data_IF_166766709754
#
_entry.id   IF_166766709754
#
_cell.length_a   1.000
_cell.length_b   1.000
_cell.length_c   1.000
_cell.angle_alpha   90.00
_cell.angle_beta   90.00
_cell.angle_gamma   90.00
#
_symmetry.space_group_name_H-M   'P 1'
#
loop_
_entity.id
_entity.type
_entity.pdbx_description
1 polymer ?
#
# COMPACT_ATOMS: atom_id res chain seq x y z
N UNK A 1 -53.12 -6.94 -19.84
CA UNK A 1 -52.64 -6.49 -19.34
C UNK A 1 -51.53 -6.86 -18.40
N UNK A 2 -51.58 -8.49 -18.28
CA UNK A 2 -50.41 -8.91 -17.74
C UNK A 2 -48.88 -8.60 -18.43
N UNK A 3 -48.69 -8.85 -19.97
CA UNK A 3 -47.48 -8.21 -20.59
C UNK A 3 -47.38 -7.00 -20.71
N UNK A 4 -48.46 -5.84 -20.41
CA UNK A 4 -48.20 -4.68 -20.06
C UNK A 4 -47.23 -4.33 -18.83
N UNK A 5 -47.84 -4.91 -18.03
CA UNK A 5 -47.32 -4.92 -16.38
C UNK A 5 -45.77 -5.56 -16.77
N UNK A 6 -45.34 -6.54 -17.19
CA UNK A 6 -44.09 -6.97 -16.96
C UNK A 6 -43.31 -6.11 -17.92
N UNK A 7 -43.88 -5.64 -19.67
CA UNK A 7 -42.88 -4.67 -19.64
C UNK A 7 -42.31 -3.52 -19.05
N UNK A 8 -43.58 -3.06 -18.20
CA UNK A 8 -42.62 -1.71 -17.11
C UNK A 8 -42.26 -2.07 -16.72
N UNK A 9 -42.22 -3.29 -16.00
CA UNK A 9 -41.14 -3.68 -14.91
C UNK A 9 -39.71 -3.88 -15.30
N UNK A 10 -39.61 -4.63 -16.07
CA UNK A 10 -38.69 -4.73 -17.00
C UNK A 10 -37.67 -3.59 -17.40
N UNK A 11 -38.77 -2.25 -18.27
CA UNK A 11 -38.14 -1.03 -18.90
C UNK A 11 -37.37 -0.14 -17.33
N UNK A 12 -38.48 0.00 -15.79
CA UNK A 12 -38.03 0.19 -14.82
C UNK A 12 -36.98 -0.05 -14.16
N UNK A 13 -36.17 -1.35 -14.72
CA UNK A 13 -35.35 -2.26 -13.85
C UNK A 13 -34.61 -1.54 -14.51
N UNK A 14 -34.31 -1.99 -16.18
CA UNK A 14 -33.34 -1.47 -17.02
C UNK A 14 -32.57 0.36 -16.56
N UNK A 15 -33.99 0.95 -16.27
CA UNK A 15 -33.82 2.28 -15.87
C UNK A 15 -33.19 3.01 -14.73
N UNK A 16 -33.60 1.26 -13.69
CA UNK A 16 -32.74 1.97 -12.24
C UNK A 16 -30.81 1.41 -12.69
N UNK A 17 -31.60 -0.02 -13.26
CA UNK A 17 -29.86 -0.22 -13.67
C UNK A 17 -28.62 0.90 -14.15
N UNK A 18 -29.18 1.81 -15.47
CA UNK A 18 -28.70 2.78 -15.88
C UNK A 18 -28.63 3.73 -15.29
N UNK A 19 -29.31 4.31 -14.60
CA UNK A 19 -29.20 5.77 -13.61
C UNK A 19 -28.48 5.34 -12.09
N UNK A 20 -28.83 3.98 -11.92
CA UNK A 20 -28.82 4.16 -10.56
C UNK A 20 -27.11 3.03 -10.40
N UNK A 21 -26.82 2.60 -11.46
CA UNK A 21 -25.26 2.07 -11.62
C UNK A 21 -24.35 2.89 -10.60
N UNK A 22 -23.68 2.39 -9.03
CA UNK A 22 -23.29 3.35 -8.80
C UNK A 22 -22.05 3.54 -9.52
N UNK A 23 -21.40 4.92 -10.23
CA UNK A 23 -20.36 4.71 -11.23
C UNK A 23 -19.23 4.85 -10.17
N UNK A 24 -18.08 4.10 -10.59
CA UNK A 24 -16.98 4.40 -9.37
C UNK A 24 -16.70 5.73 -9.35
N UNK A 25 -16.45 6.70 -8.12
CA UNK A 25 -16.00 7.97 -8.43
C UNK A 25 -14.51 8.13 -8.21
N UNK A 26 -14.01 8.49 -9.07
CA UNK A 26 -11.81 8.13 -9.10
C UNK A 26 -11.75 10.17 -9.27
N UNK A 27 -11.15 9.80 -8.05
CA UNK A 27 -10.69 11.71 -7.90
C UNK A 27 -8.78 11.81 -8.67
N UNK A 28 -8.54 12.54 -10.02
CA UNK A 28 -7.57 12.61 -10.15
C UNK A 28 -7.06 14.25 -9.88
N UNK A 29 -6.56 14.08 -8.79
CA UNK A 29 -5.71 15.48 -8.20
C UNK A 29 -4.66 16.42 -9.18
N UNK A 30 -5.29 17.70 -9.12
CA UNK A 30 -4.29 18.78 -9.36
C UNK A 30 -2.96 18.75 -8.68
N UNK A 31 -1.84 19.12 -9.04
CA UNK A 31 -0.76 19.94 -8.54
C UNK A 31 -0.80 20.41 -7.45
N UNK A 32 -1.82 21.29 -7.55
CA UNK A 32 -1.95 22.49 -6.23
C UNK A 32 -2.30 21.51 -5.23
N UNK A 33 -3.36 20.79 -5.50
CA UNK A 33 -3.90 19.99 -4.38
C UNK A 33 -3.09 18.49 -3.53
N UNK A 34 -2.09 18.22 -4.63
CA UNK A 34 -1.73 16.86 -4.15
C UNK A 34 -0.43 18.12 -3.48
N UNK A 35 0.36 19.35 -3.78
CA UNK A 35 1.45 19.36 -3.26
C UNK A 35 0.67 20.28 -1.86
N UNK A 36 -0.50 20.59 -1.56
CA UNK A 36 -1.23 21.06 -0.31
C UNK A 36 -1.50 19.67 0.88
N UNK A 37 -1.34 18.63 0.32
CA UNK A 37 -1.42 17.58 0.98
C UNK A 37 -0.29 17.05 1.10
N UNK A 38 0.44 16.99 0.46
CA UNK A 38 2.31 16.34 0.55
C UNK A 38 2.98 17.41 1.48
N UNK A 39 2.64 18.44 1.64
CA UNK A 39 3.58 19.46 2.48
C UNK A 39 2.95 19.27 3.90
N UNK A 40 2.08 18.74 4.44
CA UNK A 40 1.46 18.55 5.30
C UNK A 40 1.31 17.09 6.04
N UNK A 41 1.95 16.04 5.06
CA UNK A 41 1.86 14.68 5.03
C UNK A 41 2.99 14.23 5.91
N UNK A 42 3.10 13.09 6.53
CA UNK A 42 3.88 12.33 7.85
C UNK A 42 4.83 11.66 6.81
N UNK A 43 4.89 11.04 5.83
CA UNK A 43 5.80 10.67 4.76
C UNK A 43 7.04 12.05 4.66
N UNK A 44 6.36 13.53 4.25
CA UNK A 44 7.26 14.01 3.97
C UNK A 44 8.00 14.24 5.53
N UNK A 45 7.20 14.73 6.45
CA UNK A 45 8.01 15.31 7.76
C UNK A 45 8.94 14.13 8.89
N UNK A 46 8.79 12.97 8.31
CA UNK A 46 9.38 12.41 8.66
C UNK A 46 10.70 11.62 8.01
N UNK A 47 11.28 12.32 7.15
CA UNK A 47 11.96 12.08 6.22
C UNK A 47 13.41 12.70 7.02
N UNK A 48 13.88 11.77 7.30
CA UNK A 48 15.89 11.97 7.36
C UNK A 48 16.45 12.38 6.65
N UNK A 49 17.82 13.11 7.53
CA UNK A 49 19.04 13.24 6.06
C UNK A 49 19.20 12.00 5.42
N UNK A 50 19.39 11.03 6.01
CA UNK A 50 19.34 9.73 4.89
C UNK A 50 18.85 9.48 3.68
N UNK A 51 17.13 9.23 4.19
CA UNK A 51 16.21 9.77 3.26
C UNK A 51 16.04 10.69 2.00
N UNK A 52 16.67 11.67 2.38
CA UNK A 52 16.91 12.71 1.09
C UNK A 52 18.15 12.63 0.49
N UNK A 53 19.66 11.93 1.62
CA UNK A 53 20.79 11.87 0.53
C UNK A 53 20.33 10.94 -0.39
N UNK A 54 19.35 9.54 -0.42
CA UNK A 54 19.31 8.68 -1.50
C UNK A 54 18.34 9.40 -2.35
N UNK A 55 17.57 10.43 -2.03
CA UNK A 55 17.01 10.82 -3.43
C UNK A 55 17.34 11.93 -3.80
N UNK A 56 18.68 12.48 -3.42
CA UNK A 56 19.25 13.19 -4.34
C UNK A 56 18.94 15.08 -3.66
N UNK A 57 18.58 14.93 -2.61
CA UNK A 57 18.35 16.30 -1.74
C UNK A 57 19.13 16.58 -0.64
N UNK A 58 19.41 18.03 -0.48
CA UNK A 58 19.70 17.80 0.57
C UNK A 58 19.28 18.54 1.65
N UNK A 59 17.58 18.84 1.72
CA UNK A 59 17.31 19.12 2.51
C UNK A 59 15.65 19.30 1.95
N UNK A 60 14.48 18.55 2.92
CA UNK A 60 13.10 18.65 2.48
C UNK A 60 12.47 19.52 1.32
N UNK A 61 13.27 20.91 1.77
CA UNK A 61 12.36 21.94 0.70
C UNK A 61 12.74 21.51 -0.94
N UNK A 62 13.93 21.31 -1.07
CA UNK A 62 14.36 21.03 -2.24
C UNK A 62 13.51 19.62 -2.80
N UNK A 63 13.30 18.43 -1.75
CA UNK A 63 12.56 17.53 -2.54
C UNK A 63 11.78 17.49 -3.07
N UNK A 64 11.09 18.30 -2.15
CA UNK A 64 9.52 18.63 -2.58
C UNK A 64 9.34 19.31 -3.59
N UNK A 65 10.06 20.22 -3.97
CA UNK A 65 10.39 21.01 -5.39
C UNK A 65 10.38 20.03 -6.31
N UNK A 66 11.20 19.22 -6.05
CA UNK A 66 11.42 17.90 -7.13
C UNK A 66 9.80 17.16 -7.77
N UNK A 67 9.82 16.95 -6.30
CA UNK A 67 8.00 16.45 -6.40
C UNK A 67 7.13 17.08 -7.47
N UNK A 68 6.79 18.56 -6.82
CA UNK A 68 6.02 19.62 -7.41
C UNK A 68 6.71 19.75 -8.86
N UNK A 69 7.78 19.38 -9.05
CA UNK A 69 7.85 19.70 -10.78
C UNK A 69 7.82 18.06 -11.24
N UNK A 70 8.27 17.03 -10.60
CA UNK A 70 7.68 15.43 -11.21
C UNK A 70 6.27 15.34 -11.21
N UNK A 71 5.81 16.23 -11.05
CA UNK A 71 3.89 15.93 -11.17
C UNK A 71 3.51 15.73 -12.36
N UNK A 72 2.52 14.63 -13.07
CA UNK A 72 2.46 14.51 -14.77
C UNK A 72 0.65 14.45 -14.62
N UNK A 73 -0.12 14.82 -15.74
CA UNK A 73 -0.82 14.51 -15.68
C UNK A 73 -1.55 12.99 -16.51
N UNK A 74 -2.27 12.63 -15.75
CA UNK A 74 -3.11 11.53 -16.70
C UNK A 74 -3.43 11.12 -17.92
N UNK A 75 -2.80 10.51 -18.69
CA UNK A 75 -3.67 10.32 -20.39
C UNK A 75 -5.20 10.27 -20.26
N UNK A 76 -6.04 10.47 -21.20
CA UNK A 76 -7.25 9.70 -21.39
C UNK A 76 -7.13 7.84 -21.18
N UNK A 77 -5.82 7.32 -21.80
CA UNK A 77 -6.00 5.92 -21.84
C UNK A 77 -5.58 5.46 -20.20
N UNK A 78 -4.73 6.38 -19.78
CA UNK A 78 -4.40 5.65 -19.04
C UNK A 78 -5.29 6.05 -17.20
N UNK A 79 -6.03 6.83 -17.42
CA UNK A 79 -7.43 6.76 -16.86
C UNK A 79 -8.36 6.06 -17.19
N UNK A 80 -8.52 5.70 -17.91
CA UNK A 80 -9.72 4.21 -18.56
C UNK A 80 -9.12 2.87 -17.69
N UNK A 81 -7.70 2.48 -18.36
CA UNK A 81 -6.79 1.60 -17.52
C UNK A 81 -7.56 1.77 -16.07
N UNK A 82 -7.26 2.70 -15.10
CA UNK A 82 -7.38 2.75 -13.93
C UNK A 82 -8.72 2.68 -13.64
N UNK A 83 -9.71 3.57 -14.33
CA UNK A 83 -11.27 2.99 -14.55
C UNK A 83 -11.27 1.46 -14.18
N UNK A 84 -10.89 0.97 -15.07
CA UNK A 84 -11.13 -0.64 -15.51
C UNK A 84 -10.54 -1.56 -14.38
N UNK A 85 -9.56 -1.04 -13.88
CA UNK A 85 -8.77 -1.97 -12.47
C UNK A 85 -9.76 -1.75 -11.32
N UNK A 86 -9.88 -0.32 -11.34
CA UNK A 86 -10.79 0.06 -10.17
C UNK A 86 -12.17 -0.74 -9.78
N UNK A 87 -12.86 -1.13 -10.99
CA UNK A 87 -13.89 -1.58 -10.96
C UNK A 87 -13.75 -3.02 -11.04
N UNK A 88 -12.85 -3.39 -10.94
CA UNK A 88 -12.58 -5.18 -11.20
C UNK A 88 -12.02 -4.99 -9.41
N UNK A 89 -11.85 -4.21 -8.80
CA UNK A 89 -11.49 -3.96 -7.36
C UNK A 89 -12.69 -4.02 -6.60
N UNK A 90 -13.00 -3.45 -7.04
CA UNK A 90 -14.67 -2.79 -6.28
C UNK A 90 -15.73 -4.33 -5.85
N UNK A 91 -15.60 -4.67 -7.37
CA UNK A 91 -16.06 -6.44 -7.60
C UNK A 91 -15.56 -7.03 -6.07
N UNK A 92 -14.57 -7.21 -6.12
CA UNK A 92 -13.74 -7.97 -5.28
C UNK A 92 -13.85 -7.60 -3.77
N UNK A 93 -13.88 -6.49 -3.32
CA UNK A 93 -13.92 -5.97 -2.10
C UNK A 93 -15.20 -5.66 -1.45
N UNK A 94 -16.28 -6.02 -2.29
CA UNK A 94 -17.72 -5.62 -1.90
C UNK A 94 -18.81 -5.63 -0.58
N UNK A 95 -17.86 -6.84 -0.54
CA UNK A 95 -18.66 -7.56 1.15
C UNK A 95 -17.94 -6.81 2.01
N UNK A 96 -16.64 -6.00 2.05
CA UNK A 96 -15.52 -5.39 3.06
C UNK A 96 -16.09 -3.98 3.21
N UNK A 97 -16.95 -3.34 4.15
CA UNK A 97 -17.46 -2.17 3.80
C UNK A 97 -16.30 -1.02 3.88
N UNK A 98 -15.72 -1.19 5.59
CA UNK A 98 -14.92 -0.29 5.27
C UNK A 98 -13.92 0.31 4.54
N UNK A 99 -13.36 -1.02 3.74
CA UNK A 99 -12.16 -0.66 3.09
C UNK A 99 -12.67 -0.46 1.71
N UNK A 100 -14.01 -0.70 1.34
CA UNK A 100 -14.42 -0.21 -0.16
C UNK A 100 -15.17 1.21 0.25
N UNK A 101 -15.33 1.75 1.61
CA UNK A 101 -15.70 3.23 1.14
C UNK A 101 -14.03 4.05 1.32
N UNK A 102 -13.46 3.95 1.74
CA UNK A 102 -11.93 4.48 1.01
C UNK A 102 -11.93 4.79 -0.27
N UNK A 103 -11.69 6.44 -0.93
CA UNK A 103 -11.94 7.22 -1.91
C UNK A 103 -11.14 6.28 -2.90
N UNK A 104 -10.77 6.47 -3.54
CA UNK A 104 -10.01 6.82 -5.06
C UNK A 104 -9.39 7.69 -5.65
N UNK A 105 -8.37 7.86 -5.07
CA UNK A 105 -7.44 9.30 -5.40
C UNK A 105 -6.80 8.83 -5.50
N UNK A 106 -5.93 9.23 -6.83
CA UNK A 106 -5.05 9.27 -7.72
C UNK A 106 -4.21 10.47 -7.99
N UNK A 107 -2.63 9.97 -8.04
CA UNK A 107 -1.46 11.49 -8.87
C UNK A 107 -0.53 10.57 -9.52
N UNK A 108 0.16 11.10 -10.75
CA UNK A 108 0.97 10.67 -11.43
C UNK A 108 2.36 11.29 -11.25
N UNK A 109 3.27 11.17 -10.88
CA UNK A 109 4.63 11.44 -11.11
C UNK A 109 5.85 11.01 -11.79
N UNK A 110 6.61 11.27 -11.78
CA UNK A 110 7.88 11.48 -12.85
C UNK A 110 8.35 9.81 -12.30
N UNK A 111 8.88 9.13 -13.31
CA UNK A 111 10.05 8.10 -13.18
C UNK A 111 11.50 8.19 -12.47
N UNK A 112 11.89 9.49 -12.06
CA UNK A 112 12.92 9.63 -11.29
C UNK A 112 12.59 9.40 -9.97
N UNK A 113 11.46 10.03 -9.56
CA UNK A 113 10.98 10.21 -7.91
C UNK A 113 10.48 8.79 -7.89
N UNK A 114 11.30 8.38 -6.60
CA UNK A 114 10.96 7.66 -5.78
C UNK A 114 11.19 5.53 -6.80
N UNK A 115 12.12 5.86 -7.53
CA UNK A 115 12.56 4.77 -8.13
C UNK A 115 11.33 4.16 -8.83
N UNK A 116 10.11 5.26 -9.33
CA UNK A 116 9.44 4.45 -9.83
C UNK A 116 8.50 3.92 -9.06
N UNK A 117 8.67 3.03 -7.73
CA UNK A 117 7.71 2.87 -7.13
C UNK A 117 6.32 3.33 -6.62
N UNK A 118 5.27 2.50 -6.52
CA UNK A 118 3.68 2.89 -6.09
C UNK A 118 3.93 3.25 -4.63
N UNK A 119 3.56 4.39 -4.34
CA UNK A 119 3.03 4.29 -2.63
C UNK A 119 1.87 5.46 -2.45
N UNK A 120 1.62 5.73 -1.44
CA UNK A 120 0.88 6.61 -0.66
C UNK A 120 1.56 7.43 -0.01
N UNK A 121 1.19 8.79 -0.13
CA UNK A 121 0.46 9.82 0.57
C UNK A 121 -0.47 10.19 1.69
N UNK A 122 -0.66 9.97 2.65
CA UNK A 122 -1.90 10.31 3.00
C UNK A 122 -2.93 9.30 2.39
N UNK A 123 -4.00 9.99 1.88
CA UNK A 123 -4.60 8.84 0.90
C UNK A 123 -5.17 9.36 -0.11
N UNK A 124 -3.71 9.56 -0.94
CA UNK A 124 -3.64 9.43 -1.81
C UNK A 124 -2.79 8.55 -2.85
N UNK A 125 -2.93 7.59 -3.61
CA UNK A 125 -2.09 6.56 -4.62
C UNK A 125 -1.44 7.19 -5.52
N UNK A 126 -0.09 7.19 -5.46
CA UNK A 126 0.66 7.82 -6.34
C UNK A 126 1.08 6.69 -6.99
N UNK A 127 1.53 6.95 -8.33
CA UNK A 127 2.16 6.69 -9.61
C UNK A 127 2.76 6.62 -10.27
N UNK A 128 3.91 6.43 -11.11
CA UNK A 128 4.60 6.85 -12.00
C UNK A 128 4.36 5.96 -13.42
N UNK A 129 4.43 6.46 -14.74
CA UNK A 129 4.63 5.49 -15.97
C UNK A 129 4.57 4.64 -16.08
N UNK A 130 5.58 3.89 -15.19
CA UNK A 130 6.14 2.42 -15.23
C UNK A 130 5.18 1.61 -14.89
N UNK A 131 3.73 2.10 -13.93
CA UNK A 131 2.59 1.32 -13.54
C UNK A 131 2.41 0.81 -14.61
N UNK A 132 2.13 1.68 -15.53
CA UNK A 132 0.94 1.54 -16.88
C UNK A 132 1.73 0.46 -17.76
N UNK A 133 3.31 0.28 -17.65
CA UNK A 133 3.37 -1.25 -18.55
C UNK A 133 3.06 -2.34 -17.62
N UNK A 134 2.89 -2.91 -16.52
CA UNK A 134 2.72 -3.62 -15.59
C UNK A 134 1.47 -4.87 -16.55
N UNK A 135 1.50 -6.23 -16.29
CA UNK A 135 0.30 -7.29 -16.47
C UNK A 135 -0.84 -6.14 -15.53
N UNK A 136 -1.97 -6.31 -15.77
CA UNK A 136 -3.01 -5.93 -15.64
C UNK A 136 -3.49 -6.44 -13.85
N UNK A 137 -3.30 -8.25 -14.11
CA UNK A 137 -2.85 -8.55 -12.69
C UNK A 137 -1.78 -7.76 -11.50
N UNK A 138 -0.77 -7.85 -11.90
CA UNK A 138 0.35 -6.78 -10.91
C UNK A 138 -0.15 -5.72 -10.90
N UNK A 139 -0.97 -4.55 -12.02
CA UNK A 139 -1.70 -3.48 -11.60
C UNK A 139 -2.62 -3.40 -10.32
N UNK A 140 -3.36 -4.33 -10.38
CA UNK A 140 -4.87 -4.76 -9.69
C UNK A 140 -4.01 -4.63 -8.15
N UNK A 141 -2.82 -6.21 -8.21
CA UNK A 141 -2.10 -6.24 -6.81
C UNK A 141 -1.82 -5.00 -6.13
N UNK A 142 -0.94 -4.66 -6.82
CA UNK A 142 -0.56 -2.88 -6.14
C UNK A 142 -1.33 -1.93 -5.97
N UNK A 143 -2.25 -1.68 -6.49
CA UNK A 143 -3.33 -0.86 -6.21
C UNK A 143 -4.14 -1.18 -4.84
N UNK A 144 -4.34 -2.75 -4.64
CA UNK A 144 -4.66 -3.35 -3.53
C UNK A 144 -3.86 -2.97 -2.65
N UNK A 145 -2.54 -3.38 -2.78
CA UNK A 145 -1.41 -2.92 -1.89
C UNK A 145 -1.56 -1.48 -1.16
N UNK A 146 -1.34 -0.48 -2.25
CA UNK A 146 -1.39 0.89 -1.84
C UNK A 146 -2.95 1.09 -1.27
N UNK A 147 -4.20 0.58 -0.99
CA UNK A 147 -5.09 0.86 -0.73
C UNK A 147 -5.22 0.65 0.79
N UNK A 148 -4.24 -0.59 1.07
CA UNK A 148 -4.52 -1.24 2.59
C UNK A 148 -3.70 -0.51 3.37
N UNK A 149 -2.52 0.20 2.78
CA UNK A 149 -2.01 1.55 3.47
C UNK A 149 -2.60 2.72 3.74
N UNK A 150 -3.64 3.21 3.21
CA UNK A 150 -4.33 4.15 3.61
C UNK A 150 -5.24 3.52 4.60
N UNK A 151 -5.99 2.25 4.48
CA UNK A 151 -6.93 1.70 5.24
C UNK A 151 -5.92 2.05 6.74
N UNK A 152 -4.92 1.24 6.62
CA UNK A 152 -3.91 1.50 8.02
C UNK A 152 -4.07 2.94 8.69
N UNK A 153 -3.72 3.74 8.04
CA UNK A 153 -3.72 4.99 8.54
C UNK A 153 -5.08 5.63 8.99
N UNK A 154 -6.11 4.83 8.47
CA UNK A 154 -7.53 5.24 8.84
C UNK A 154 -7.87 4.40 9.74
N UNK A 155 -7.37 3.24 10.35
CA UNK A 155 -8.10 2.72 11.15
C UNK A 155 -6.81 1.69 12.18
N UNK A 156 -6.50 2.65 12.63
CA UNK A 156 -5.11 2.21 13.27
C UNK A 156 -5.49 0.79 14.55
N UNK A 157 -6.51 1.51 15.07
CA UNK A 157 -7.32 0.54 16.34
C UNK A 157 -7.25 -1.13 15.70
N UNK A 158 -7.89 -1.59 14.15
CA UNK A 158 -8.22 -2.51 13.94
C UNK A 158 -6.70 -2.92 13.50
N UNK A 159 -5.92 -2.64 13.11
CA UNK A 159 -4.97 -2.82 12.53
C UNK A 159 -3.58 -3.44 13.82
N UNK A 160 -3.63 -3.14 14.97
CA UNK A 160 -3.29 -2.87 16.23
C UNK A 160 -3.79 -4.88 16.67
N UNK A 161 -4.64 -5.26 16.55
CA UNK A 161 -5.41 -5.78 16.80
C UNK A 161 -4.94 -7.50 15.91
N UNK A 162 -4.99 -6.83 14.53
CA UNK A 162 -4.32 -8.02 13.63
C UNK A 162 -3.25 -8.11 13.90
N UNK A 163 -2.27 -6.97 13.80
CA UNK A 163 -0.92 -7.13 14.71
C UNK A 163 -0.82 -8.28 15.48
N UNK A 164 -1.08 -7.90 16.60
CA UNK A 164 -1.09 -8.78 17.92
C UNK A 164 -1.67 -10.18 17.85
N UNK A 165 -2.99 -10.37 16.88
CA UNK A 165 -3.26 -11.84 16.73
C UNK A 165 -2.17 -12.34 15.71
N UNK A 166 -0.85 -12.18 14.97
CA UNK A 166 -0.05 -12.25 14.23
C UNK A 166 0.97 -12.77 14.90
N UNK A 167 1.10 -12.33 16.30
CA UNK A 167 1.79 -12.51 17.32
C UNK A 167 3.51 -10.91 17.15
N UNK A 168 2.61 -9.79 16.82
CA UNK A 168 3.57 -8.76 16.82
C UNK A 168 3.44 -8.05 17.88
N UNK A 169 4.61 -7.66 18.64
CA UNK A 169 4.18 -7.03 19.73
C UNK A 169 5.52 -5.17 19.27
N UNK A 170 4.15 -3.92 19.25
CA UNK A 170 5.00 -2.80 19.81
C UNK A 170 6.48 -3.26 20.49
N UNK A 171 7.33 -2.07 19.71
CA UNK A 171 8.31 -2.25 20.76
C UNK A 171 9.01 -0.33 20.55
N UNK A 172 9.56 -0.15 21.82
CA UNK A 172 9.71 1.48 21.12
C UNK A 172 11.69 1.09 21.28
N UNK A 173 11.95 1.44 19.71
CA UNK A 173 13.34 0.56 19.38
C UNK A 173 13.82 2.12 18.77
N UNK A 174 15.23 2.76 19.79
CA UNK A 174 15.71 4.06 19.13
C UNK A 174 16.59 3.14 18.15
N UNK A 175 16.37 3.80 16.86
CA UNK A 175 17.08 3.69 15.31
C UNK A 175 17.48 4.95 14.89
N UNK A 176 18.78 5.30 15.47
CA UNK A 176 19.72 5.93 14.62
C UNK A 176 20.04 5.44 13.68
N UNK A 177 19.37 5.17 12.85
CA UNK A 177 19.91 3.93 11.64
C UNK A 177 19.18 4.29 9.93
N UNK A 178 20.25 3.57 8.91
CA UNK A 178 19.62 3.80 7.39
C UNK A 178 18.03 2.95 7.04
N UNK A 179 16.94 3.14 8.09
CA UNK A 179 15.63 2.78 7.77
C UNK A 179 15.40 3.21 6.00
N UNK A 180 14.57 2.20 5.45
CA UNK A 180 14.39 2.52 4.15
C UNK A 180 12.84 3.20 3.80
N UNK A 181 12.04 2.91 4.82
CA UNK A 181 10.92 3.38 4.65
C UNK A 181 10.58 4.57 5.72
N UNK A 182 9.92 5.65 4.87
CA UNK A 182 9.87 7.31 6.03
C UNK A 182 8.34 7.15 6.88
N UNK A 183 7.65 5.80 5.73
CA UNK A 183 6.30 5.56 6.79
C UNK A 183 5.86 5.50 7.88
N UNK A 184 7.10 4.23 8.32
CA UNK A 184 7.29 3.31 9.94
C UNK A 184 7.46 4.32 10.68
N UNK A 185 6.18 4.74 11.46
CA UNK A 185 6.51 5.66 12.56
C UNK A 185 6.29 4.38 13.94
N UNK A 186 6.27 3.43 13.84
CA UNK A 186 6.09 2.35 14.99
C UNK A 186 7.17 1.01 14.47
N UNK A 187 7.92 0.65 15.33
CA UNK A 187 8.60 -0.46 15.47
C UNK A 187 7.73 -2.02 16.00
N UNK A 188 7.91 -3.49 15.64
CA UNK A 188 7.09 -4.32 15.75
C UNK A 188 8.27 -5.69 16.28
N UNK A 189 8.16 -5.83 17.05
CA UNK A 189 8.77 -7.47 17.14
C UNK A 189 8.29 -8.58 16.91
N UNK A 190 8.47 -9.71 16.43
CA UNK A 190 8.08 -10.59 16.52
C UNK A 190 8.92 -11.98 16.82
N UNK A 191 8.66 -12.61 17.73
CA UNK A 191 9.24 -13.10 18.26
C UNK A 191 10.80 -12.69 19.10
N UNK A 192 10.67 -11.79 19.99
CA UNK A 192 11.54 -11.21 20.20
C UNK A 192 12.81 -10.65 19.33
N UNK A 193 12.78 -10.69 18.02
CA UNK A 193 13.43 -10.09 16.57
C UNK A 193 12.57 -9.00 16.28
N UNK A 194 13.03 -7.51 15.48
CA UNK A 194 12.82 -6.40 14.85
C UNK A 194 12.79 -6.73 13.72
N UNK A 195 11.95 -6.76 12.44
CA UNK A 195 11.79 -6.54 11.06
C UNK A 195 11.96 -5.62 10.93
N UNK A 196 13.21 -4.92 9.86
CA UNK A 196 13.44 -4.39 9.62
C UNK A 196 13.96 -4.07 7.85
N UNK A 197 13.93 -3.00 7.05
CA UNK A 197 14.81 -2.61 6.08
C UNK A 197 15.45 -1.92 6.15
N UNK A 198 17.02 -2.01 5.83
CA UNK A 198 17.81 -0.81 6.10
C UNK A 198 18.71 -0.93 4.80
N UNK A 199 18.61 0.70 4.19
CA UNK A 199 19.75 1.37 3.10
C UNK A 199 21.17 0.49 3.18
N UNK A 200 21.51 -0.06 2.18
CA UNK A 200 23.10 -0.37 2.02
C UNK A 200 23.80 0.63 2.58
N UNK A 201 25.31 0.70 2.64
CA UNK A 201 25.98 1.48 3.26
C UNK A 201 26.44 2.13 1.84
N UNK A 202 26.27 2.20 0.93
CA UNK A 202 26.16 2.88 -0.64
C UNK A 202 24.77 3.52 -0.78
N UNK A 203 25.42 4.92 -0.31
CA UNK A 203 23.69 6.07 -0.69
C UNK A 203 24.19 6.57 -1.61
N UNK A 204 24.68 5.97 -3.13
CA UNK A 204 24.60 6.36 -4.57
C UNK A 204 23.93 5.55 -5.20
N UNK A 205 23.56 4.47 -4.34
CA UNK A 205 21.77 3.50 -5.49
C UNK A 205 20.92 3.92 -4.27
N UNK A 206 20.02 4.24 -5.33
CA UNK A 206 18.57 4.16 -4.53
C UNK A 206 18.16 3.25 -4.67
N UNK A 207 18.03 2.78 -3.44
CA UNK A 207 17.20 1.49 -2.66
C UNK A 207 17.51 0.14 -2.54
N UNK A 208 19.33 0.21 -2.93
CA UNK A 208 19.47 -0.45 -2.18
C UNK A 208 19.78 -1.36 -1.12
N UNK A 209 18.76 -1.61 -0.02
CA UNK A 209 18.35 -2.29 1.07
C UNK A 209 18.32 -3.63 1.02
N UNK A 210 18.71 -4.15 2.45
CA UNK A 210 18.62 -5.55 2.63
C UNK A 210 17.41 -5.25 3.92
N UNK A 211 16.72 -6.83 3.73
CA UNK A 211 15.81 -6.73 5.21
C UNK A 211 16.70 -7.66 5.89
N UNK A 212 16.27 -6.84 7.16
CA UNK A 212 17.29 -7.97 8.59
C UNK A 212 16.28 -8.19 9.29
N UNK A 213 16.63 -9.04 9.72
CA UNK A 213 15.54 -9.80 11.53
C UNK A 213 16.70 -8.82 12.53
N UNK A 214 16.34 -8.62 13.22
CA UNK A 214 17.19 -7.67 14.54
C UNK A 214 16.99 -8.69 15.98
N UNK A 215 18.01 -9.06 16.35
CA UNK A 215 17.32 -9.81 17.79
C UNK A 215 17.58 -8.27 18.72
N UNK A 216 16.35 -8.33 20.06
CA UNK A 216 16.39 -7.24 20.57
C UNK A 216 17.23 -7.17 21.78
N UNK A 217 17.80 -8.31 22.06
CA UNK A 217 18.47 -8.86 23.36
C UNK A 217 20.01 -8.67 23.35
N UNK A 218 20.30 -8.99 22.11
CA UNK A 218 22.01 -8.84 21.82
C UNK A 218 22.42 -8.30 20.53
N UNK A 219 21.00 -7.32 19.41
CA UNK A 219 21.55 -6.46 18.65
C UNK A 219 21.74 -7.00 17.44
N UNK A 220 22.26 -8.94 17.64
CA UNK A 220 22.30 -9.18 16.29
C UNK A 220 21.38 -9.28 14.89
N UNK A 221 22.32 -8.73 13.96
CA UNK A 221 21.45 -8.57 12.56
C UNK A 221 21.53 -9.48 11.46
N UNK A 222 20.34 -10.49 11.15
CA UNK A 222 20.48 -11.39 10.26
C UNK A 222 19.84 -10.95 9.52
N UNK A 223 20.16 -11.03 8.20
CA UNK A 223 19.74 -10.63 6.51
C UNK A 223 18.76 -12.23 6.55
N UNK A 224 17.34 -11.58 6.17
CA UNK A 224 16.48 -12.37 5.94
C UNK A 224 16.71 -12.79 4.35
N UNK A 225 16.64 -14.66 4.28
CA UNK A 225 16.80 -15.29 3.41
C UNK A 225 15.74 -16.85 3.24
N UNK A 226 15.02 -17.24 2.98
CA UNK A 226 14.61 -18.61 2.60
C UNK A 226 14.48 -19.59 3.64
N UNK A 227 15.74 -19.59 4.49
CA UNK A 227 16.05 -20.57 5.16
C UNK A 227 15.26 -19.70 6.53
N UNK A 228 15.74 -18.45 7.09
CA UNK A 228 15.42 -17.43 7.76
C UNK A 228 13.54 -17.57 7.96
N UNK A 229 13.08 -17.50 6.90
CA UNK A 229 11.61 -17.23 6.39
C UNK A 229 11.10 -18.78 7.30
N UNK A 230 11.70 -20.03 7.22
CA UNK A 230 11.27 -21.16 7.49
C UNK A 230 11.43 -21.14 8.65
N UNK A 231 12.60 -20.89 9.30
CA UNK A 231 13.11 -21.29 10.25
C UNK A 231 12.08 -20.37 11.60
N UNK A 232 11.96 -18.86 11.36
CA UNK A 232 11.07 -18.08 11.93
C UNK A 232 9.88 -17.97 11.99
N UNK A 233 9.07 -18.75 10.78
CA UNK A 233 8.08 -19.06 10.36
C UNK A 233 6.75 -18.08 9.70
N UNK A 234 8.23 -17.14 9.13
CA UNK A 234 7.32 -15.80 8.36
C UNK A 234 6.63 -16.30 6.97
N UNK A 235 6.08 -15.47 6.65
CA UNK A 235 4.87 -15.45 5.80
C UNK A 235 5.67 -15.65 4.07
N UNK A 236 5.31 -16.30 3.78
CA UNK A 236 5.75 -16.83 2.40
C UNK A 236 5.75 -15.75 1.14
N UNK A 237 6.19 -14.52 1.33
CA UNK A 237 5.86 -13.23 0.25
C UNK A 237 7.48 -12.91 -0.41
N UNK A 238 7.47 -12.16 -0.70
CA UNK A 238 8.74 -11.04 -1.26
C UNK A 238 9.36 -10.70 0.24
N UNK A 239 10.56 -10.75 0.25
CA UNK A 239 11.73 -10.67 1.21
C UNK A 239 11.49 -9.17 1.68
N UNK A 240 11.43 -8.32 0.63
CA UNK A 240 11.59 -6.78 1.03
C UNK A 240 9.85 -6.29 1.30
N UNK A 241 8.97 -7.23 1.29
CA UNK A 241 7.73 -6.88 2.31
C UNK A 241 7.71 -7.01 3.57
N UNK A 242 8.87 -8.20 3.71
CA UNK A 242 8.73 -8.46 5.29
C UNK A 242 9.51 -7.42 6.63
N UNK A 243 9.64 -6.11 5.75
CA UNK A 243 10.26 -4.91 6.90
C UNK A 243 9.38 -4.53 7.55
N UNK A 244 8.03 -4.94 7.85
CA UNK A 244 6.88 -4.39 8.71
C UNK A 244 6.08 -5.35 8.85
N UNK A 245 5.09 -5.16 9.41
CA UNK A 245 3.79 -5.87 9.58
C UNK A 245 2.78 -5.10 8.70
N UNK A 246 3.11 -3.66 8.47
CA UNK A 246 2.07 -3.19 6.96
C UNK A 246 2.63 -3.65 5.90
N UNK A 247 3.76 -4.05 5.87
CA UNK A 247 3.85 -4.48 4.18
C UNK A 247 3.55 -5.74 4.01
N UNK A 248 3.52 -6.81 5.34
CA UNK A 248 3.15 -7.82 5.32
C UNK A 248 1.70 -8.14 5.06
N UNK A 249 0.85 -7.43 6.07
CA UNK A 249 -0.82 -7.04 5.84
C UNK A 249 -0.73 -6.42 4.47
N UNK A 250 -0.82 -5.66 3.77
CA UNK A 250 -0.29 -4.85 2.65
C UNK A 250 -0.29 -6.03 1.33
N UNK A 251 0.66 -6.84 1.23
CA UNK A 251 1.01 -7.93 0.87
C UNK A 251 -0.01 -8.91 0.59
N UNK A 252 -0.26 -9.88 2.09
CA UNK A 252 -1.24 -10.54 1.78
C UNK A 252 -2.64 -10.64 1.33
N UNK A 253 -2.97 -9.23 1.65
CA UNK A 253 -4.19 -9.18 1.48
C UNK A 253 -4.43 -8.66 -0.02
N UNK A 254 -3.69 -8.01 -1.01
CA UNK A 254 -3.66 -7.86 -2.17
C UNK A 254 -3.50 -9.44 -2.88
N UNK A 255 -2.48 -9.94 -2.29
CA UNK A 255 -1.96 -12.09 -2.74
C UNK A 255 -3.62 -12.26 -2.68
N UNK A 256 -4.35 -12.35 -1.93
CA UNK A 256 -5.53 -13.54 -1.20
C UNK A 256 -6.51 -12.62 -1.85
N UNK A 257 -6.98 -11.37 -2.11
CA UNK A 257 -7.97 -11.15 -3.30
C UNK A 257 -7.84 -11.26 -4.39
N UNK A 258 -6.96 -11.32 -4.67
CA UNK A 258 -6.40 -11.75 -6.25
C UNK A 258 -6.18 -13.62 -6.46
N UNK A 259 -6.41 -14.24 -5.49
CA UNK A 259 -6.62 -15.92 -5.47
C UNK A 259 -5.16 -16.02 -5.81
N UNK A 260 -3.86 -15.39 -5.43
CA UNK A 260 -2.64 -15.32 -5.90
C UNK A 260 -1.75 -15.86 -4.38
N UNK A 261 -2.52 -16.35 -3.15
CA UNK A 261 -1.48 -16.92 -2.58
C UNK A 261 -2.51 -18.15 -1.95
N UNK A 262 -1.73 -19.03 -0.81
CA UNK A 262 -2.07 -20.37 -0.30
C UNK A 262 -3.36 -20.24 0.73
N UNK A 263 -4.19 -20.70 0.24
CA UNK A 263 -5.45 -20.23 1.63
C UNK A 263 -5.34 -20.93 2.80
N UNK A 264 -4.35 -22.17 3.19
CA UNK A 264 -4.10 -23.02 3.91
C UNK A 264 -3.35 -22.35 5.30
N UNK A 265 -2.07 -21.21 4.57
CA UNK A 265 -1.22 -20.57 5.42
C UNK A 265 -1.88 -19.78 6.35
N UNK A 266 -1.37 -19.87 7.65
CA UNK A 266 -1.94 -19.29 9.28
C UNK A 266 -2.10 -18.16 9.20
N UNK A 267 -1.36 -17.18 8.24
CA UNK A 267 -1.23 -15.32 8.22
C UNK A 267 -2.77 -15.68 7.54
N UNK A 268 -3.00 -16.06 6.21
CA UNK A 268 -4.36 -15.73 5.77
C UNK A 268 -5.38 -16.30 6.62
N UNK A 269 -5.28 -17.57 7.36
CA UNK A 269 -6.51 -17.63 8.15
C UNK A 269 -7.08 -16.56 8.51
N UNK A 270 -5.96 -16.15 9.89
CA UNK A 270 -6.06 -15.25 10.55
C UNK A 270 -6.33 -13.93 10.24
N UNK A 271 -5.55 -13.02 8.90
CA UNK A 271 -6.24 -12.04 7.85
C UNK A 271 -7.76 -12.21 7.61
N UNK A 272 -7.98 -13.33 7.12
CA UNK A 272 -9.67 -13.90 6.65
C UNK A 272 -10.61 -13.12 8.00
N UNK A 273 -10.33 -14.06 8.58
CA UNK A 273 -11.14 -13.55 10.08
C UNK A 273 -11.14 -12.51 10.84
N UNK A 274 -9.66 -11.30 10.45
CA UNK A 274 -9.95 -10.44 11.00
C UNK A 274 -10.52 -9.38 9.82
N UNK A 275 -10.42 -9.67 8.35
CA UNK A 275 -11.21 -9.12 7.47
C UNK A 275 -12.53 -8.82 7.34
N UNK A 276 -13.01 -10.26 7.36
CA UNK A 276 -14.49 -10.85 7.67
C UNK A 276 -15.45 -9.58 9.19
N UNK A 277 -14.29 -9.20 9.94
CA UNK A 277 -15.42 -8.46 10.87
C UNK A 277 -14.93 -6.86 11.34
N UNK A 278 -13.50 -6.65 10.52
CA UNK A 278 -13.17 -5.05 10.40
C UNK A 278 -12.81 -4.49 9.03
N UNK A 279 -12.76 -4.93 8.27
CA UNK A 279 -12.38 -4.71 6.59
C UNK A 279 -13.36 -4.29 5.68
#
# INVERSE_FOLDING_TARGET
>A
MIRIIIIIIIVTYLIYLFFFKKTTCIKYLTVDEFMSITNSSEYFNNMNSYDLQVRKSNNKNEYFKKYQLGYLAFTMEQKNILLNIVNIIEKKINKYNNFKNIKWVFVKIDTNLENSFPHTIENVIVLSNKFFYNSTSSQINIIIHEKVHIYQRMYPEYINILYKNWGFDKVEFDIDYNRNNPDIKYYYSYNNNLLIQLYTNNPRELYNSNTYLINLENNNKIIINDNIIKQYNLPNISISKLEHPAEIMAEIISLYLTNSYNNNDKWIIIIKEWMDKYF
#
